data_IF_829939234617
#
_entry.id   IF_829939234617
#
_cell.length_a   1.000
_cell.length_b   1.000
_cell.length_c   1.000
_cell.angle_alpha   90.00
_cell.angle_beta   90.00
_cell.angle_gamma   90.00
#
_symmetry.space_group_name_H-M   'P 1'
#
loop_
_entity.id
_entity.type
_entity.pdbx_description
1 polymer ?
#
# COMPACT_ATOMS: atom_id res chain seq x y z
N UNK A 1 18.37 -20.09 -21.38
CA UNK A 1 18.68 -18.66 -21.61
C UNK A 1 18.30 -17.88 -20.85
N UNK A 2 18.47 -17.12 -19.27
CA UNK A 2 17.74 -16.27 -18.49
C UNK A 2 17.58 -14.95 -18.97
N UNK A 3 17.60 -14.14 -19.84
CA UNK A 3 17.35 -13.34 -20.16
C UNK A 3 16.11 -12.97 -19.98
N UNK A 4 14.99 -13.82 -20.34
CA UNK A 4 13.70 -13.63 -20.34
C UNK A 4 12.61 -13.40 -19.38
N UNK A 5 12.91 -13.88 -18.17
CA UNK A 5 12.53 -13.49 -16.94
C UNK A 5 12.63 -12.80 -16.63
N UNK A 6 13.59 -11.99 -16.97
CA UNK A 6 13.65 -10.37 -16.00
C UNK A 6 13.22 -9.71 -16.79
N UNK A 7 13.16 -9.94 -18.09
CA UNK A 7 12.51 -8.57 -19.17
C UNK A 7 10.50 -9.02 -19.02
N UNK A 8 10.21 -9.94 -18.78
CA UNK A 8 8.80 -10.01 -17.93
C UNK A 8 8.07 -9.75 -16.82
N UNK A 9 9.60 -10.08 -15.79
CA UNK A 9 9.23 -9.41 -14.52
C UNK A 9 8.92 -7.98 -14.59
N UNK A 10 9.77 -7.25 -15.32
CA UNK A 10 9.41 -5.56 -15.25
C UNK A 10 8.44 -5.08 -16.20
N UNK A 11 7.86 -5.98 -17.14
CA UNK A 11 6.39 -6.03 -17.51
C UNK A 11 5.43 -6.11 -16.87
N UNK A 12 5.55 -7.75 -15.88
CA UNK A 12 4.62 -7.27 -14.70
C UNK A 12 4.36 -6.07 -14.03
N UNK A 13 5.68 -5.52 -13.30
CA UNK A 13 5.73 -4.43 -12.82
C UNK A 13 5.36 -3.10 -13.40
N UNK A 14 5.39 -3.02 -14.47
CA UNK A 14 4.42 -2.06 -15.13
C UNK A 14 3.42 -2.36 -15.13
N UNK A 15 2.77 -3.46 -15.63
CA UNK A 15 1.09 -3.52 -15.64
C UNK A 15 0.59 -3.33 -14.00
N UNK A 16 1.44 -3.58 -12.93
CA UNK A 16 0.87 -3.58 -11.75
C UNK A 16 0.60 -2.21 -11.23
N UNK A 17 1.64 -1.12 -11.94
CA UNK A 17 1.81 0.03 -11.82
C UNK A 17 0.65 0.76 -12.63
N UNK A 18 0.34 0.51 -13.44
CA UNK A 18 -0.73 0.85 -14.31
C UNK A 18 -2.15 0.56 -13.84
N UNK A 19 -2.14 -0.28 -12.48
CA UNK A 19 -3.47 -0.26 -12.51
C UNK A 19 -4.03 0.28 -11.51
N UNK A 20 -5.34 0.84 -11.61
CA UNK A 20 -6.37 2.39 -10.91
C UNK A 20 -6.10 1.89 -9.30
N UNK A 21 -5.65 2.31 -7.88
CA UNK A 21 -5.88 1.86 -6.90
C UNK A 21 -7.64 2.08 -6.88
N UNK A 22 -7.95 0.63 -5.93
CA UNK A 22 -9.57 0.89 -6.02
C UNK A 22 -9.84 1.28 -4.72
N UNK A 23 -8.74 1.78 -3.51
CA UNK A 23 -9.24 2.36 -2.35
C UNK A 23 -9.66 1.74 -1.53
N UNK A 24 -9.78 0.68 -1.31
CA UNK A 24 -9.91 -0.75 -0.54
C UNK A 24 -9.19 -0.99 0.24
N UNK A 25 -8.98 -1.54 1.49
CA UNK A 25 -7.91 -1.92 2.82
C UNK A 25 -7.69 -3.24 1.82
N UNK A 26 -8.76 -4.28 1.82
CA UNK A 26 -8.05 -5.48 0.66
C UNK A 26 -7.30 -5.09 -0.43
N UNK A 27 -7.72 -3.87 -0.55
CA UNK A 27 -6.94 -4.10 -2.02
C UNK A 27 -5.87 -3.52 -1.89
N UNK A 28 -5.26 -2.98 -0.84
CA UNK A 28 -4.35 -2.12 -0.28
C UNK A 28 -3.18 -3.91 0.16
N UNK A 29 -3.46 -4.35 1.23
CA UNK A 29 -3.27 -5.52 1.35
C UNK A 29 -3.00 -6.65 0.62
N UNK A 30 -4.03 -6.95 -0.86
CA UNK A 30 -3.15 -7.52 -1.62
C UNK A 30 -2.12 -7.19 -2.64
N UNK A 31 -2.53 -5.97 -2.68
CA UNK A 31 -1.49 -5.42 -3.76
C UNK A 31 0.44 -5.22 -3.45
N UNK A 32 0.02 -4.41 -2.00
CA UNK A 32 1.47 -3.96 -1.30
C UNK A 32 2.67 -5.54 -1.22
N UNK A 33 1.90 -6.57 -0.73
CA UNK A 33 2.63 -7.76 -1.20
C UNK A 33 3.29 -8.38 -2.32
N UNK A 34 2.23 -8.33 -3.18
CA UNK A 34 2.48 -8.84 -4.85
C UNK A 34 3.63 -7.78 -5.80
N UNK A 35 3.75 -6.49 -4.87
CA UNK A 35 4.60 -5.29 -5.45
C UNK A 35 6.26 -5.61 -4.84
N UNK A 36 5.91 -6.06 -3.44
CA UNK A 36 7.51 -6.27 -2.93
C UNK A 36 7.78 -7.41 -3.17
N UNK A 37 6.90 -8.48 -3.28
CA UNK A 37 7.64 -10.21 -4.04
C UNK A 37 8.54 -9.60 -5.86
N UNK A 38 7.66 -8.62 -6.64
CA UNK A 38 8.05 -8.56 -7.73
C UNK A 38 9.10 -7.60 -7.71
N UNK A 39 9.46 -6.71 -6.63
CA UNK A 39 10.61 -5.70 -6.31
C UNK A 39 11.89 -7.09 -5.81
N UNK A 40 11.41 -7.96 -5.10
CA UNK A 40 12.68 -8.92 -4.84
C UNK A 40 12.87 -9.81 -5.73
N UNK A 41 12.19 -10.10 -6.84
CA UNK A 41 12.25 -10.80 -7.50
C UNK A 41 13.12 -10.40 -8.79
N UNK A 42 12.91 -9.20 -9.01
CA UNK A 42 13.68 -8.10 -10.22
C UNK A 42 15.44 -8.02 -9.61
N UNK A 43 15.26 -7.54 -8.51
CA UNK A 43 16.50 -7.64 -8.03
C UNK A 43 17.17 -8.79 -7.30
N UNK A 44 16.61 -9.52 -7.26
CA UNK A 44 17.55 -11.29 -7.24
C UNK A 44 18.65 -11.36 -8.66
N UNK A 45 17.38 -11.31 -9.73
CA UNK A 45 17.30 -12.30 -10.86
C UNK A 45 18.74 -10.74 -11.58
N UNK A 46 18.65 -9.61 -10.88
CA UNK A 46 19.91 -8.16 -11.13
C UNK A 46 21.14 -8.96 -10.63
N UNK A 47 21.03 -9.50 -9.64
CA UNK A 47 22.36 -9.58 -8.83
C UNK A 47 22.83 -11.23 -9.61
N UNK A 48 21.51 -12.15 -9.98
CA UNK A 48 22.37 -13.25 -10.26
C UNK A 48 23.05 -13.02 -11.31
N UNK A 49 22.60 -12.27 -12.66
CA UNK A 49 22.87 -12.33 -13.57
C UNK A 49 23.80 -11.31 -14.42
N UNK A 50 24.06 -10.50 -12.77
CA UNK A 50 25.04 -8.66 -13.23
C UNK A 50 26.11 -8.75 -14.28
N UNK A 51 26.73 -10.39 -14.40
CA UNK A 51 28.15 -9.91 -15.16
C UNK A 51 28.24 -10.55 -16.36
N UNK A 52 26.83 -11.02 -16.82
CA UNK A 52 25.88 -11.33 -17.88
C UNK A 52 25.08 -10.46 -18.47
N UNK A 53 24.74 -9.83 -17.85
CA UNK A 53 23.92 -8.32 -18.64
C UNK A 53 24.27 -7.31 -19.55
N UNK A 54 23.66 -6.89 -20.26
CA UNK A 54 24.23 -5.50 -20.97
C UNK A 54 23.96 -4.16 -19.94
N UNK A 55 24.55 -3.23 -20.15
CA UNK A 55 24.74 -2.32 -19.18
C UNK A 55 23.35 -1.49 -19.04
N UNK A 56 22.51 -1.72 -20.25
CA UNK A 56 21.40 -0.89 -20.94
C UNK A 56 20.13 -2.14 -20.02
N UNK A 57 20.31 -3.25 -20.35
CA UNK A 57 19.12 -4.22 -19.52
C UNK A 57 19.10 -3.66 -18.00
N UNK A 58 20.78 -3.95 -17.27
CA UNK A 58 21.18 -3.63 -16.21
C UNK A 58 20.40 -2.57 -15.27
N UNK A 59 20.49 -1.22 -16.02
CA UNK A 59 20.29 0.17 -15.94
C UNK A 59 18.49 0.20 -15.96
N UNK A 60 17.85 -0.34 -16.92
CA UNK A 60 16.22 -0.79 -16.83
C UNK A 60 16.17 -1.23 -15.83
N UNK A 61 16.22 -2.33 -15.69
CA UNK A 61 15.87 -3.24 -14.16
C UNK A 61 15.82 -2.28 -12.73
N UNK A 62 17.28 -1.12 -12.93
CA UNK A 62 17.52 -0.96 -11.70
C UNK A 62 16.49 0.20 -11.52
N UNK A 63 16.22 0.87 -13.06
CA UNK A 63 15.26 2.26 -13.02
C UNK A 63 13.41 1.47 -12.21
N UNK A 64 13.33 0.05 -13.23
CA UNK A 64 11.75 -0.85 -12.45
C UNK A 64 11.97 -0.91 -11.11
N UNK A 65 13.20 -1.38 -10.76
CA UNK A 65 13.16 -1.31 -8.82
C UNK A 65 13.01 0.01 -8.32
N UNK A 66 13.48 1.02 -8.81
CA UNK A 66 13.17 2.65 -7.81
C UNK A 66 11.47 2.90 -7.94
N UNK A 67 11.22 2.67 -9.69
CA UNK A 67 10.27 3.08 -9.95
C UNK A 67 8.90 2.62 -8.66
N UNK A 68 8.69 0.82 -9.26
CA UNK A 68 7.90 0.10 -8.12
C UNK A 68 8.35 0.25 -6.39
N UNK A 69 9.74 0.41 -6.18
CA UNK A 69 9.87 1.05 -4.66
C UNK A 69 8.82 2.38 -4.22
N UNK A 70 8.99 3.54 -5.11
CA UNK A 70 8.25 4.61 -4.93
C UNK A 70 6.81 4.58 -5.01
N UNK A 71 6.42 3.55 -6.07
CA UNK A 71 5.30 2.81 -6.31
C UNK A 71 4.14 2.13 -4.76
N UNK A 72 5.01 1.52 -3.92
CA UNK A 72 5.40 1.00 -3.25
C UNK A 72 4.54 1.54 -1.69
N UNK A 73 5.56 2.88 -1.72
CA UNK A 73 5.62 3.85 -0.72
C UNK A 73 4.84 4.51 -0.83
N UNK A 74 4.14 4.71 -1.63
CA UNK A 74 2.65 5.72 -2.29
C UNK A 74 1.70 4.56 -1.77
N UNK A 75 1.38 3.71 -2.03
CA UNK A 75 0.56 2.76 -1.92
C UNK A 75 1.06 2.90 -0.26
N UNK A 76 1.63 2.12 0.76
CA UNK A 76 1.66 1.90 2.32
C UNK A 76 0.96 3.89 3.02
N UNK A 77 1.50 4.75 1.95
CA UNK A 77 1.13 6.07 2.97
C UNK A 77 -0.82 6.55 2.51
N UNK A 78 -0.68 5.28 1.02
CA UNK A 78 -2.48 5.87 1.58
C UNK A 78 -3.21 4.99 2.14
N UNK A 79 -2.55 3.55 2.50
CA UNK A 79 -3.29 2.77 3.73
C UNK A 79 -3.49 3.53 4.47
N UNK A 80 -2.05 4.23 5.12
CA UNK A 80 -2.33 4.42 6.51
C UNK A 80 -2.92 5.86 6.58
N UNK A 81 -2.97 6.70 5.43
CA UNK A 81 -4.29 7.82 5.45
C UNK A 81 -5.30 7.24 6.07
N UNK A 82 -5.93 6.45 5.21
CA UNK A 82 -7.31 5.59 5.54
C UNK A 82 -7.41 5.35 7.00
N UNK A 83 -6.51 4.33 7.74
CA UNK A 83 -6.78 4.00 8.51
C UNK A 83 -6.72 5.03 9.23
N UNK A 84 -6.02 6.14 9.11
CA UNK A 84 -5.96 7.29 10.37
C UNK A 84 -7.53 8.51 10.09
N UNK A 85 -8.03 8.25 8.80
CA UNK A 85 -9.00 8.70 8.78
C UNK A 85 -10.54 7.65 9.50
N UNK A 86 -10.05 6.60 9.26
CA UNK A 86 -11.08 5.71 10.10
C UNK A 86 -11.08 5.90 11.51
N UNK A 87 -10.21 5.73 11.87
CA UNK A 87 -9.40 6.50 13.73
C UNK A 87 -10.30 7.47 13.91
N UNK A 88 -10.25 8.34 13.10
CA UNK A 88 -10.91 9.66 13.76
C UNK A 88 -12.49 9.68 13.39
N UNK A 89 -13.07 9.29 12.37
CA UNK A 89 -14.25 9.03 12.68
C UNK A 89 -15.23 8.25 13.85
N UNK A 90 -14.44 6.85 14.12
CA UNK A 90 -14.81 6.31 14.96
C UNK A 90 -14.50 7.17 16.34
N UNK A 91 -13.05 8.08 17.17
CA UNK A 91 -13.27 8.49 17.85
C UNK A 91 -14.26 9.85 17.91
N UNK A 92 -14.63 10.24 16.87
CA UNK A 92 -15.99 11.35 16.47
C UNK A 92 -16.77 10.81 17.36
N UNK A 93 -17.17 9.64 16.97
CA UNK A 93 -19.07 8.79 17.00
C UNK A 93 -18.64 8.75 18.33
N UNK A 94 -17.46 7.93 18.43
CA UNK A 94 -17.55 7.60 20.40
C UNK A 94 -17.84 8.71 21.22
N UNK A 95 -16.90 9.99 20.96
CA UNK A 95 -17.26 11.10 21.65
C UNK A 95 -18.50 11.99 21.58
N UNK A 96 -19.28 11.64 20.24
CA UNK A 96 -20.56 12.30 20.04
C UNK A 96 -21.24 11.08 20.94
N UNK A 97 -21.50 9.73 21.19
CA UNK A 97 -22.09 8.91 21.77
C UNK A 97 -21.97 9.20 23.43
N UNK A 98 -20.85 9.43 23.94
CA UNK A 98 -20.39 9.63 25.18
C UNK A 98 -21.06 11.06 25.80
N UNK A 99 -21.06 12.19 24.97
CA UNK A 99 -21.69 13.24 25.36
C UNK A 99 -23.31 12.76 25.40
N UNK A 100 -23.85 12.37 24.48
CA UNK A 100 -25.58 11.92 24.38
C UNK A 100 -25.67 11.23 25.77
N UNK A 101 -25.11 10.30 25.80
CA UNK A 101 -25.21 9.73 27.32
C UNK A 101 -25.55 10.21 28.19
N UNK A 102 -23.77 10.92 28.83
CA UNK A 102 -23.69 12.10 29.90
C UNK A 102 -25.34 12.64 29.40
N UNK A 103 -25.63 13.44 28.36
CA UNK A 103 -27.14 14.61 28.75
C UNK A 103 -27.92 13.78 28.59
N UNK A 104 -28.28 12.46 28.45
CA UNK A 104 -29.11 11.28 28.91
C UNK A 104 -29.60 11.37 30.69
N UNK A 105 -28.53 11.06 31.15
CA UNK A 105 -28.26 10.54 32.65
C UNK A 105 -28.36 11.75 33.31
N UNK A 106 -27.60 12.82 32.87
CA UNK A 106 -28.04 14.57 33.78
C UNK A 106 -29.23 14.68 33.32
N UNK A 107 -30.07 14.85 32.44
CA UNK A 107 -31.68 15.06 32.09
C UNK A 107 -32.53 13.96 33.12
N UNK A 108 -32.28 12.44 33.17
CA UNK A 108 -32.81 12.11 34.01
C UNK A 108 -32.70 11.96 35.87
N UNK A 109 -31.56 12.26 35.77
CA UNK A 109 -31.08 13.18 37.28
C UNK A 109 -31.85 13.97 37.62
N UNK A 110 -32.71 14.90 37.07
CA UNK A 110 -33.11 15.86 37.16
C UNK A 110 -34.50 15.68 37.32
N UNK A 111 -35.30 15.04 36.41
CA UNK A 111 -36.48 15.23 36.13
C UNK A 111 -36.55 14.01 37.19
N UNK A 112 -36.18 13.06 37.74
CA UNK A 112 -36.38 12.20 38.27
C UNK A 112 -36.42 11.95 39.92
N UNK A 113 -36.62 13.73 40.65
CA UNK A 113 -36.74 13.50 42.00
C UNK A 113 -38.17 13.94 41.99
#
# INVERSE_FOLDING_TARGET
>A
MPGNDLHELMEQADALRMMKPEGSYEWFDDMIPKAKKLLQQIQREQAVYSDCMTTETFNKARNCCDTLENWIRQLQQTRNLLEKQKSTILKSEMNRRSIHDGAYNMFRGFLGN
#
